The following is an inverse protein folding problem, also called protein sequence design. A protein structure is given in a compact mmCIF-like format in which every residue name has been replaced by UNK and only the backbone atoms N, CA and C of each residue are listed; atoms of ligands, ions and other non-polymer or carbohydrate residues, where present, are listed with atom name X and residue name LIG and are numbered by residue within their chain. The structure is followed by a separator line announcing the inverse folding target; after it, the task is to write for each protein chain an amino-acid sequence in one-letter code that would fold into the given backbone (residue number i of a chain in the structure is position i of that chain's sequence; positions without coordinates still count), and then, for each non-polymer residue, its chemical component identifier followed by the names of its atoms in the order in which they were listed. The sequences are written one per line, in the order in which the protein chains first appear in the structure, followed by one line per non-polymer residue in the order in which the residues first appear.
data_IF_392403785158
#
_entry.id   IF_392403785158
#
_cell.length_a   1.000
_cell.length_b   1.000
_cell.length_c   1.000
_cell.angle_alpha   90.00
_cell.angle_beta   90.00
_cell.angle_gamma   90.00
#
_symmetry.space_group_name_H-M   'P 1'
#
loop_
_entity.id
_entity.type
_entity.pdbx_description
1 polymer ?
#
# COMPACT_ATOMS: atom_id res chain seq x y z
N UNK A 1 10.27 0.43 1.92
CA UNK A 1 11.18 0.12 3.11
C UNK A 1 10.69 -0.75 4.57
N UNK A 2 9.38 -0.13 4.85
CA UNK A 2 9.13 -1.39 5.99
C UNK A 2 8.86 -2.20 5.93
N UNK A 3 8.00 -2.72 4.67
CA UNK A 3 8.08 -4.68 4.40
C UNK A 3 9.39 -5.09 4.50
N UNK A 4 10.23 -4.88 4.28
CA UNK A 4 11.96 -4.96 4.26
C UNK A 4 12.16 -5.46 5.51
N UNK A 5 11.84 -4.05 6.60
CA UNK A 5 12.21 -4.74 8.26
C UNK A 5 11.33 -5.41 8.39
N UNK A 6 9.99 -5.83 8.06
CA UNK A 6 9.07 -6.76 8.69
C UNK A 6 9.57 -7.98 8.07
N UNK A 7 9.79 -8.53 7.21
CA UNK A 7 10.07 -9.84 6.88
C UNK A 7 11.61 -9.48 7.49
N UNK A 8 12.60 -9.47 7.21
CA UNK A 8 13.71 -9.11 8.12
C UNK A 8 13.90 -9.41 9.49
N UNK A 9 13.41 -9.06 10.72
CA UNK A 9 12.56 -9.55 11.54
C UNK A 9 11.98 -10.33 12.15
N UNK A 10 11.16 -10.97 10.98
CA UNK A 10 10.26 -12.16 11.04
C UNK A 10 11.30 -13.10 11.92
N UNK A 11 10.96 -14.67 12.47
CA UNK A 11 11.12 -15.49 12.64
C UNK A 11 12.01 -16.35 11.53
N UNK A 12 11.31 -16.66 10.73
CA UNK A 12 11.50 -17.42 9.65
C UNK A 12 11.96 -16.44 8.47
N UNK A 13 12.75 -15.36 8.59
CA UNK A 13 13.72 -14.84 7.59
C UNK A 13 14.88 -16.11 7.20
N UNK A 14 14.88 -15.45 5.78
CA UNK A 14 16.70 -15.98 5.26
C UNK A 14 17.17 -15.62 6.53
N UNK A 15 18.30 -16.85 7.04
CA UNK A 15 19.54 -16.49 7.31
C UNK A 15 19.52 -15.73 8.74
N UNK A 16 18.41 -16.20 9.43
CA UNK A 16 17.53 -15.39 10.52
C UNK A 16 17.33 -14.30 10.76
N UNK A 17 16.57 -13.57 11.96
CA UNK A 17 16.24 -12.22 12.33
C UNK A 17 17.82 -11.20 11.42
N UNK A 18 17.61 -10.16 11.18
CA UNK A 18 18.40 -9.22 11.51
C UNK A 18 19.31 -8.62 12.93
N UNK A 19 17.79 -9.02 13.96
CA UNK A 19 18.78 -8.94 15.55
C UNK A 19 17.23 -9.20 16.08
N UNK A 20 17.75 -9.70 17.53
CA UNK A 20 16.79 -10.26 18.78
C UNK A 20 16.52 -9.11 19.37
N UNK A 21 17.18 -8.45 19.40
CA UNK A 21 16.58 -7.41 20.12
C UNK A 21 15.61 -6.22 20.34
N UNK A 22 14.83 -6.50 19.38
CA UNK A 22 13.57 -6.47 19.50
C UNK A 22 12.59 -7.59 19.02
N UNK A 23 11.46 -7.98 19.69
CA UNK A 23 10.53 -8.77 19.57
C UNK A 23 10.10 -8.75 17.76
N UNK A 24 9.59 -9.92 16.66
CA UNK A 24 9.27 -9.70 15.67
C UNK A 24 7.83 -8.43 15.76
N UNK A 25 7.47 -7.98 14.07
CA UNK A 25 6.33 -6.86 14.35
C UNK A 25 5.04 -7.73 14.37
N UNK A 26 4.22 -7.44 14.78
CA UNK A 26 2.55 -8.19 14.95
C UNK A 26 1.76 -7.72 13.35
N UNK A 27 2.12 -6.59 13.08
CA UNK A 27 1.67 -5.81 11.98
C UNK A 27 2.70 -4.97 11.16
N UNK A 28 2.32 -4.63 9.63
CA UNK A 28 2.89 -3.46 9.12
C UNK A 28 1.80 -3.13 8.47
N UNK A 29 1.90 -1.54 8.08
CA UNK A 29 1.12 -0.67 7.25
C UNK A 29 1.65 -0.17 6.28
N UNK A 30 1.66 -0.49 4.92
CA UNK A 30 2.33 -0.21 3.53
C UNK A 30 1.58 0.35 2.91
N UNK A 31 1.96 1.83 2.80
CA UNK A 31 1.37 2.49 1.53
C UNK A 31 2.48 3.28 0.32
N UNK A 32 1.74 2.52 -0.77
CA UNK A 32 2.66 2.51 -1.97
C UNK A 32 3.49 1.53 -2.24
N UNK A 33 3.75 0.47 -1.47
CA UNK A 33 4.89 -0.45 -1.46
C UNK A 33 4.85 -1.10 -2.51
N UNK A 34 6.37 -2.03 -3.17
CA UNK A 34 6.35 -2.29 -3.88
C UNK A 34 7.80 -3.69 -3.71
N UNK A 35 7.66 -4.44 -4.79
CA UNK A 35 8.67 -5.36 -4.11
C UNK A 35 10.20 -4.98 -4.54
N UNK A 36 11.17 -4.99 -4.16
CA UNK A 36 12.73 -4.64 -4.51
C UNK A 36 13.20 -5.23 -5.04
N UNK A 37 13.76 -4.54 -6.30
CA UNK A 37 14.83 -4.85 -7.78
C UNK A 37 15.81 -5.35 -7.35
N UNK A 38 15.88 -5.06 -5.89
CA UNK A 38 17.58 -5.92 -5.35
C UNK A 38 17.80 -7.46 -5.11
N UNK A 39 18.75 -8.05 -6.17
CA UNK A 39 18.82 -9.36 -6.43
C UNK A 39 19.00 -10.22 -4.93
N UNK A 40 19.44 -9.22 -3.75
CA UNK A 40 20.19 -10.06 -2.94
C UNK A 40 18.99 -9.92 -1.89
N UNK A 41 17.74 -8.35 -2.22
CA UNK A 41 16.70 -9.32 -1.62
C UNK A 41 15.50 -9.87 -2.18
N UNK A 42 15.42 -10.27 -3.89
CA UNK A 42 14.53 -10.88 -4.13
C UNK A 42 14.33 -12.12 -3.61
N UNK A 43 14.86 -12.97 -2.78
CA UNK A 43 14.35 -14.82 -1.84
C UNK A 43 13.30 -14.19 -1.28
N UNK A 44 13.57 -12.72 -0.64
CA UNK A 44 12.32 -12.49 0.27
C UNK A 44 11.04 -12.05 0.10
N UNK A 45 11.12 -11.88 -1.33
CA UNK A 45 9.88 -11.27 -1.96
C UNK A 45 9.21 -12.55 -3.18
N UNK A 46 10.16 -13.60 -3.63
CA UNK A 46 9.70 -14.40 -4.76
C UNK A 46 9.52 -15.31 -3.47
N UNK A 47 8.02 -16.12 -3.79
CA UNK A 47 7.08 -17.18 -3.23
C UNK A 47 8.34 -17.88 -1.98
N UNK A 48 8.59 -17.54 -0.70
CA UNK A 48 9.32 -18.23 0.41
C UNK A 48 8.20 -19.38 0.28
N UNK A 49 8.86 -20.80 0.49
CA UNK A 49 8.07 -21.74 0.86
C UNK A 49 6.60 -21.64 1.57
N UNK A 50 6.60 -20.86 1.97
CA UNK A 50 5.03 -20.00 2.31
C UNK A 50 5.14 -18.79 2.36
N UNK A 51 3.96 -17.89 2.29
CA UNK A 51 3.91 -16.16 2.45
C UNK A 51 3.80 -15.65 4.01
N UNK A 52 4.44 -14.43 4.23
CA UNK A 52 5.16 -14.12 5.35
C UNK A 52 3.48 -14.33 6.21
N UNK A 53 3.69 -14.67 7.22
CA UNK A 53 2.06 -14.93 8.14
C UNK A 53 2.06 -13.43 9.02
N UNK A 54 2.64 -12.30 8.68
CA UNK A 54 2.84 -11.23 9.43
C UNK A 54 1.24 -10.73 9.03
N UNK A 55 0.45 -10.00 9.84
CA UNK A 55 -0.86 -9.16 9.20
C UNK A 55 -0.06 -8.33 8.54
N UNK A 56 -0.91 -7.38 7.28
CA UNK A 56 0.09 -6.42 6.68
C UNK A 56 -1.41 -5.81 6.07
N UNK A 57 -1.57 -4.43 6.38
CA UNK A 57 -2.31 -3.11 5.76
C UNK A 57 -1.73 -2.75 4.41
N UNK A 58 -2.31 -3.16 2.75
CA UNK A 58 -1.32 -2.72 1.70
C UNK A 58 -2.25 -1.39 1.15
N UNK A 59 -1.90 0.02 1.45
CA UNK A 59 -2.64 1.05 0.51
C UNK A 59 -2.07 1.75 -0.70
N UNK A 60 -2.63 1.89 -1.68
CA UNK A 60 -2.08 2.93 -3.11
C UNK A 60 -3.29 3.28 -3.54
N UNK A 61 -2.67 4.32 -4.50
CA UNK A 61 -3.58 5.18 -5.18
C UNK A 61 -3.85 4.42 -6.79
N UNK A 62 -5.36 4.33 -6.91
CA UNK A 62 -5.86 3.83 -8.60
C UNK A 62 -4.90 4.50 -9.60
N UNK A 63 -4.74 5.75 -9.24
CA UNK A 63 -4.27 6.75 -10.01
C UNK A 63 -2.69 7.19 -10.02
N UNK A 64 -2.21 6.16 -9.31
CA UNK A 64 -1.02 6.44 -9.09
C UNK A 64 0.38 6.01 -9.97
N UNK A 65 0.88 7.30 -10.99
CA UNK A 65 1.75 6.95 -11.85
C UNK A 65 3.04 6.73 -11.25
N UNK A 66 3.48 6.70 -9.99
CA UNK A 66 4.94 6.57 -9.61
C UNK A 66 5.38 4.95 -9.13
N UNK A 67 3.84 4.42 -8.87
CA UNK A 67 4.01 3.18 -7.92
C UNK A 67 2.90 2.80 -8.36
N UNK A 68 2.81 2.16 -9.97
CA UNK A 68 1.06 1.65 -9.95
C UNK A 68 0.69 0.48 -9.65
N UNK A 69 -0.20 0.69 -9.50
CA UNK A 69 -1.27 -0.60 -8.66
C UNK A 69 -0.67 -2.40 -9.01
N UNK A 70 -0.51 -2.83 -9.80
CA UNK A 70 0.50 -3.87 -10.15
C UNK A 70 1.56 -4.13 -9.14
N UNK A 71 2.32 -3.27 -8.99
CA UNK A 71 3.51 -3.79 -8.33
C UNK A 71 3.31 -3.33 -7.21
N UNK A 72 2.12 -2.83 -6.24
CA UNK A 72 1.50 -2.86 -5.14
C UNK A 72 1.00 -4.21 -4.64
N UNK A 73 -0.07 -4.91 -5.45
CA UNK A 73 -0.23 -6.02 -5.67
C UNK A 73 0.63 -7.50 -5.37
N UNK A 74 1.83 -7.06 -6.40
CA UNK A 74 2.73 -7.39 -6.69
C UNK A 74 3.75 -7.75 -4.66
N UNK A 75 3.83 -7.01 -4.20
CA UNK A 75 4.19 -6.98 -3.00
C UNK A 75 2.84 -7.71 -1.88
N UNK A 76 1.73 -7.36 -2.02
CA UNK A 76 0.74 -7.57 -1.29
C UNK A 76 0.89 -8.83 -1.54
N UNK A 77 0.73 -9.93 -2.65
CA UNK A 77 0.90 -11.49 -2.69
C UNK A 77 2.31 -11.72 -2.18
N UNK A 78 3.07 -11.69 -1.36
CA UNK A 78 4.66 -11.90 -0.59
C UNK A 78 3.55 -12.12 0.69
N UNK A 79 2.79 -11.82 1.34
CA UNK A 79 2.00 -11.65 2.55
C UNK A 79 0.97 -12.68 2.78
N UNK A 80 0.82 -13.91 3.29
CA UNK A 80 -0.63 -14.67 3.53
C UNK A 80 -2.01 -13.47 4.42
N UNK A 81 -1.60 -12.86 5.27
CA UNK A 81 -2.52 -11.77 5.56
C UNK A 81 -2.52 -10.59 5.30
N UNK A 82 -2.75 -10.70 4.00
CA UNK A 82 -2.80 -9.33 3.55
C UNK A 82 -4.11 -8.22 3.13
N UNK A 83 -4.46 -7.42 3.85
CA UNK A 83 -5.53 -6.45 3.58
C UNK A 83 -5.61 -5.47 2.40
N UNK A 84 -5.77 -5.28 1.75
CA UNK A 84 -5.76 -4.30 0.84
C UNK A 84 -7.09 -2.97 0.51
N UNK A 85 -6.22 -1.93 0.32
CA UNK A 85 -7.07 -0.74 0.24
C UNK A 85 -6.35 0.29 -0.89
N UNK A 86 -7.46 0.23 -2.23
CA UNK A 86 -7.12 1.19 -3.12
C UNK A 86 -7.88 2.17 -3.19
N UNK A 87 -7.23 3.16 -3.28
CA UNK A 87 -7.60 5.11 -3.18
C UNK A 87 -7.75 5.55 -4.66
N UNK A 88 -9.00 6.00 -4.92
CA UNK A 88 -8.87 6.75 -6.19
C UNK A 88 -8.07 7.93 -6.77
N UNK A 89 -6.90 8.01 -5.70
CA UNK A 89 -5.95 8.82 -5.72
C UNK A 89 -4.62 9.11 -6.59
N UNK A 90 -3.67 9.32 -6.66
CA UNK A 90 -2.59 9.25 -7.14
C UNK A 90 -1.26 8.86 -6.12
N UNK A 91 -0.28 9.22 -5.82
CA UNK A 91 0.70 8.99 -5.09
C UNK A 91 0.84 10.10 -3.53
N UNK A 92 -0.07 9.41 -2.77
CA UNK A 92 -0.47 9.91 -1.40
C UNK A 92 -0.87 9.28 -0.01
N UNK A 93 -0.71 9.88 0.59
CA UNK A 93 -1.15 8.75 2.10
C UNK A 93 -2.72 9.10 1.86
N UNK A 94 -4.04 8.28 1.97
CA UNK A 94 -5.27 8.34 2.31
C UNK A 94 -5.34 8.92 3.41
N UNK A 95 -5.71 10.27 3.64
CA UNK A 95 -5.98 11.12 4.74
C UNK A 95 -7.65 11.62 4.75
N UNK A 96 -8.30 11.06 3.82
CA UNK A 96 -9.65 11.62 3.80
C UNK A 96 -10.05 11.03 5.00
N UNK A 97 -11.32 11.53 5.25
CA UNK A 97 -12.35 10.80 6.95
C UNK A 97 -12.88 9.21 6.54
N UNK A 98 -13.03 9.21 4.95
CA UNK A 98 -13.57 7.34 5.01
C UNK A 98 -11.98 6.43 4.73
N UNK A 99 -10.88 7.02 3.96
CA UNK A 99 -9.54 6.63 3.99
C UNK A 99 -8.69 6.51 4.94
N UNK A 100 -9.43 7.10 6.37
CA UNK A 100 -8.62 6.80 7.84
C UNK A 100 -9.46 5.89 8.16
N UNK A 101 -11.08 6.20 8.75
CA UNK A 101 -11.92 4.92 8.86
C UNK A 101 -10.97 3.36 8.72
N UNK A 102 -10.62 2.97 7.38
CA UNK A 102 -9.96 2.11 6.91
C UNK A 102 -8.57 1.39 7.42
N UNK A 103 -7.96 2.57 8.05
CA UNK A 103 -6.53 2.38 8.55
C UNK A 103 -7.54 2.27 10.21
N UNK A 104 -8.13 2.95 11.10
CA UNK A 104 -8.88 2.70 12.29
C UNK A 104 -9.46 1.21 12.54
N UNK A 105 -9.74 1.04 11.54
CA UNK A 105 -10.84 -0.81 11.70
C UNK A 105 -9.69 -1.89 11.37
N UNK A 106 -8.41 -1.18 10.43
CA UNK A 106 -6.86 -2.06 10.64
C UNK A 106 -6.59 -2.35 11.94
N UNK A 107 -6.14 -1.15 12.42
CA UNK A 107 -5.55 -1.11 13.61
C UNK A 107 -6.79 -1.50 14.90
N UNK A 108 -7.88 -1.33 14.79
CA UNK A 108 -8.68 -2.02 15.93
C UNK A 108 -8.57 -3.94 15.90
N UNK A 109 -8.96 -4.48 14.68
CA UNK A 109 -8.33 -5.24 14.75
C UNK A 109 -7.77 -5.86 15.02
N UNK A 110 -6.06 -5.50 14.50
CA UNK A 110 -5.00 -6.13 14.58
C UNK A 110 -4.55 -5.84 16.27
N UNK A 111 -4.96 -4.91 16.74
CA UNK A 111 -4.39 -4.46 18.63
C UNK A 111 -5.38 -5.36 19.28
N UNK A 112 -6.83 -4.53 19.10
CA UNK A 112 -7.81 -5.23 20.66
C UNK A 112 -9.08 -6.28 20.26
N UNK A 113 -8.29 -7.23 18.48
CA UNK A 113 -8.87 -8.29 18.12
C UNK A 113 -10.90 -7.86 18.11
N UNK A 114 -11.15 -7.12 18.13
CA UNK A 114 -12.58 -6.51 18.69
C UNK A 114 -13.50 -6.86 17.31
N UNK A 115 -12.74 -6.78 15.95
CA UNK A 115 -13.80 -6.80 14.65
C UNK A 115 -13.17 -7.95 14.02
N UNK A 116 -14.07 -8.26 12.96
CA UNK A 116 -13.74 -9.35 12.12
C UNK A 116 -13.04 -9.12 11.06
N UNK A 117 -11.86 -9.85 10.41
CA UNK A 117 -11.27 -9.01 9.94
C UNK A 117 -11.61 -7.83 8.06
N UNK A 118 -11.13 -6.31 8.30
CA UNK A 118 -11.10 -5.82 7.97
C UNK A 118 -12.24 -5.36 6.43
N UNK A 119 -13.23 -5.02 6.30
CA UNK A 119 -14.24 -5.04 5.31
C UNK A 119 -13.79 -4.26 4.45
N UNK A 120 -12.73 -3.71 4.18
CA UNK A 120 -11.48 -2.78 3.02
C UNK A 120 -11.00 -3.75 2.23
N UNK A 121 -11.04 -5.36 2.55
CA UNK A 121 -11.17 -6.46 1.74
C UNK A 121 -11.01 -7.10 0.75
N UNK A 122 -12.25 -6.56 -0.35
CA UNK A 122 -12.67 -6.07 -1.56
C UNK A 122 -13.49 -4.59 -2.04
N UNK A 123 -12.29 -4.49 -2.90
CA UNK A 123 -12.44 -2.87 -4.08
C UNK A 123 -13.58 -2.51 -4.14
N UNK A 124 -13.12 -1.25 -4.04
CA UNK A 124 -14.00 -0.13 -4.53
C UNK A 124 -15.10 -0.21 -4.82
N UNK A 125 -16.71 0.44 -4.30
CA UNK A 125 -17.38 1.44 -5.52
C UNK A 125 -17.40 2.36 -4.50
N UNK A 126 -17.70 3.42 -4.83
CA UNK A 126 -18.08 5.01 -4.82
C UNK A 126 -17.50 6.07 -5.77
N UNK A 127 -18.71 5.76 -6.37
CA UNK A 127 -18.84 6.67 -7.62
C UNK A 127 -18.58 8.18 -7.05
N UNK A 128 -18.35 9.53 -7.46
CA UNK A 128 -18.39 10.22 -6.69
C UNK A 128 -17.32 11.71 -6.83
N UNK A 129 -16.50 12.06 -7.89
CA UNK A 129 -16.01 13.00 -8.05
C UNK A 129 -15.90 13.61 -9.62
N UNK A 130 -16.99 14.29 -9.33
CA UNK A 130 -17.41 15.04 -10.83
C UNK A 130 -15.90 16.39 -10.50
N UNK A 131 -15.17 16.41 -11.70
CA UNK A 131 -14.55 17.29 -12.10
C UNK A 131 -14.93 18.66 -11.90
N UNK A 132 -14.53 19.96 -11.57
CA UNK A 132 -15.12 21.31 -11.79
C UNK A 132 -14.82 21.41 -13.57
N UNK A 133 -16.02 22.49 -13.99
CA UNK A 133 -15.51 22.47 -15.68
C UNK A 133 -14.17 23.05 -15.28
N UNK A 134 -13.47 23.07 -16.29
CA UNK A 134 -12.21 23.69 -16.38
C UNK A 134 -12.46 24.95 -17.17
N UNK A 135 -12.27 26.26 -16.60
CA UNK A 135 -12.98 27.86 -17.56
C UNK A 135 -11.51 27.95 -18.37
N UNK A 136 -11.78 27.57 -19.29
CA UNK A 136 -11.04 27.97 -20.63
C UNK A 136 -9.79 29.59 -20.61
N UNK A 137 -8.87 29.36 -20.20
CA UNK A 137 -7.87 30.25 -20.53
C UNK A 137 -8.03 30.91 -22.08
N UNK A 138 -8.39 32.06 -22.80
CA UNK A 138 -8.33 32.71 -23.77
C UNK A 138 -6.60 32.46 -24.10
N UNK A 139 -6.43 31.99 -25.16
CA UNK A 139 -4.88 31.80 -26.46
C UNK A 139 -5.10 33.24 -26.95
N UNK A 140 -3.79 33.97 -26.58
CA UNK A 140 -3.82 35.39 -27.09
C UNK A 140 -2.99 35.17 -28.55
N UNK A 141 -4.08 35.28 -29.34
CA UNK A 141 -3.42 35.36 -30.75
C UNK A 141 -2.39 36.68 -31.25
N UNK A 142 -1.57 35.66 -31.57
CA UNK A 142 -0.03 36.52 -32.29
C UNK A 142 -0.68 37.12 -33.83
N UNK A 143 -0.86 38.43 -33.69
CA UNK A 143 -0.96 39.41 -35.04
C UNK A 143 0.77 39.70 -35.10
N UNK A 144 1.09 39.69 -36.55
CA UNK A 144 1.93 39.82 -37.29
C UNK A 144 1.39 40.70 -38.19
N UNK A 145 1.94 41.66 -38.29
CA UNK A 145 1.81 42.13 -39.87
C UNK A 145 2.46 44.10 -40.18
N UNK A 146 3.48 43.81 -40.66
CA UNK A 146 4.43 45.44 -41.19
C UNK A 146 4.74 46.32 -40.70
#
# INVERSE_FOLDING_TARGET
MAALLAMRMHPNAPNGPLTTAHPPFRFAILSSGFVSRDPDLAPLFRAPVAPWSITTLHSWGGADEWVPADRSWDLAAAFANAVVYEHAGGHFLPTKAPDRAVIAEFLDWVVNGETDEPSAAVAGDESGCTSPPSVGVPVAEHAETR
#
